data_IF_966754087671
#
_entry.id   IF_966754087671
#
_cell.length_a   1.000
_cell.length_b   1.000
_cell.length_c   1.000
_cell.angle_alpha   90.00
_cell.angle_beta   90.00
_cell.angle_gamma   90.00
#
_symmetry.space_group_name_H-M   'P 1'
#
loop_
_entity.id
_entity.type
_entity.pdbx_description
1 polymer ?
#
# COMPACT_ATOMS: atom_id res chain seq x y z
N UNK A 1 23.77 -26.56 1.30
CA UNK A 1 23.74 -24.94 1.91
C UNK A 1 22.55 -24.72 2.06
N UNK A 2 21.98 -24.73 3.62
CA UNK A 2 20.79 -23.64 3.66
C UNK A 2 20.37 -22.61 3.36
N UNK A 3 19.51 -22.07 3.29
CA UNK A 3 19.05 -20.61 2.38
C UNK A 3 17.93 -20.36 3.12
N UNK A 4 18.59 -18.95 3.71
CA UNK A 4 17.04 -17.90 4.29
C UNK A 4 16.67 -17.10 3.06
N UNK A 5 15.34 -17.07 3.00
CA UNK A 5 14.73 -15.84 2.29
C UNK A 5 14.22 -15.00 2.91
N UNK A 6 14.92 -13.27 2.91
CA UNK A 6 15.03 -12.57 3.62
C UNK A 6 13.44 -11.11 2.77
N UNK A 7 12.51 -11.03 2.72
CA UNK A 7 12.12 -9.95 2.16
C UNK A 7 12.05 -8.75 2.66
N UNK A 8 12.66 -7.44 2.14
CA UNK A 8 12.54 -6.34 1.86
C UNK A 8 12.32 -5.59 1.19
N UNK A 9 11.92 -4.13 1.74
CA UNK A 9 11.64 -3.00 0.50
C UNK A 9 13.06 -2.32 0.20
N UNK A 10 12.88 -1.68 -1.36
CA UNK A 10 13.69 -1.81 -2.24
C UNK A 10 14.51 -0.69 -1.36
N UNK A 11 13.97 0.22 -1.32
CA UNK A 11 14.25 1.95 -0.49
C UNK A 11 14.55 1.77 0.79
N UNK A 12 13.25 1.60 1.82
CA UNK A 12 13.97 1.75 3.16
C UNK A 12 14.23 0.40 3.61
N UNK A 13 14.59 -0.83 3.29
CA UNK A 13 15.64 -2.19 3.39
C UNK A 13 14.68 -2.69 4.93
N UNK A 14 13.04 -2.13 5.03
CA UNK A 14 12.32 -2.69 6.08
C UNK A 14 11.80 -4.18 6.01
N UNK A 15 11.96 -4.95 7.01
CA UNK A 15 11.81 -6.12 6.86
C UNK A 15 10.07 -6.21 6.66
N UNK A 16 10.15 -6.80 5.27
CA UNK A 16 8.34 -7.59 4.93
C UNK A 16 8.02 -8.65 5.40
N UNK A 17 8.99 -9.77 5.08
CA UNK A 17 8.88 -11.18 5.47
C UNK A 17 10.32 -11.73 5.81
N UNK A 18 10.49 -12.44 6.48
CA UNK A 18 11.22 -13.56 7.06
C UNK A 18 10.98 -15.02 7.09
N UNK A 19 11.35 -15.99 5.75
CA UNK A 19 11.25 -17.17 5.67
C UNK A 19 11.63 -18.05 6.78
N UNK A 20 11.44 -18.94 6.74
CA UNK A 20 11.73 -20.63 7.53
C UNK A 20 12.91 -20.75 6.56
N UNK A 21 14.07 -21.35 7.16
CA UNK A 21 14.98 -22.17 6.61
C UNK A 21 15.20 -22.86 6.07
N UNK A 22 15.22 -22.97 4.86
CA UNK A 22 15.30 -24.04 3.95
C UNK A 22 16.48 -25.19 4.38
N UNK A 23 16.05 -26.42 4.39
CA UNK A 23 16.79 -26.88 4.88
C UNK A 23 17.29 -27.75 3.33
N UNK A 24 18.72 -27.62 3.60
CA UNK A 24 18.96 -28.85 2.38
C UNK A 24 19.59 -30.36 2.61
N UNK A 25 19.77 -31.27 1.92
CA UNK A 25 20.11 -32.79 2.28
C UNK A 25 20.94 -33.02 3.44
N UNK A 26 22.03 -31.84 3.52
CA UNK A 26 22.83 -31.91 4.56
C UNK A 26 22.54 -31.38 6.18
N UNK A 27 21.51 -30.86 6.21
CA UNK A 27 20.98 -29.94 7.89
C UNK A 27 21.36 -30.85 8.55
N UNK A 28 21.98 -30.48 9.78
CA UNK A 28 22.59 -31.20 10.70
C UNK A 28 23.92 -32.11 10.82
N UNK A 29 24.07 -31.73 9.12
CA UNK A 29 25.73 -32.35 9.15
C UNK A 29 26.50 -30.87 9.79
N UNK A 30 27.80 -31.42 10.32
CA UNK A 30 28.81 -30.75 10.80
C UNK A 30 29.48 -29.41 9.67
N UNK A 31 29.75 -28.25 9.77
CA UNK A 31 29.72 -27.05 8.87
C UNK A 31 29.24 -26.86 7.76
N UNK A 32 27.80 -27.09 7.89
CA UNK A 32 27.07 -26.52 7.00
C UNK A 32 26.14 -25.08 7.66
N UNK A 33 26.60 -23.90 6.59
CA UNK A 33 26.27 -22.45 6.50
C UNK A 33 25.08 -21.99 6.48
N UNK A 34 24.18 -21.24 7.04
CA UNK A 34 22.88 -21.06 6.53
C UNK A 34 23.36 -19.51 5.59
N UNK A 35 22.97 -19.30 4.10
CA UNK A 35 22.91 -18.60 3.40
C UNK A 35 21.77 -17.60 3.39
N UNK A 36 21.79 -16.41 3.92
CA UNK A 36 20.45 -15.39 3.71
C UNK A 36 20.28 -14.82 2.54
N UNK A 37 19.41 -15.39 1.60
CA UNK A 37 19.37 -14.39 0.48
C UNK A 37 18.16 -13.43 0.63
N UNK A 38 18.62 -11.79 0.40
CA UNK A 38 18.05 -11.02 0.12
C UNK A 38 16.51 -10.37 -1.47
N UNK A 39 15.51 -10.50 -0.87
CA UNK A 39 14.98 -10.65 -2.07
C UNK A 39 14.19 -9.15 -1.81
N UNK A 40 14.09 -8.18 -2.65
CA UNK A 40 13.85 -6.68 -2.88
C UNK A 40 11.94 -7.04 -3.53
N UNK A 41 11.14 -6.98 -2.83
CA UNK A 41 9.56 -6.90 -3.12
C UNK A 41 8.27 -6.00 -3.23
N UNK A 42 8.94 -4.65 -2.78
CA UNK A 42 7.99 -3.29 -3.16
C UNK A 42 9.03 -2.50 -2.52
N UNK A 43 8.36 -1.22 -3.05
CA UNK A 43 8.95 0.51 -2.88
C UNK A 43 9.43 0.61 -1.40
N UNK A 44 8.59 1.16 -0.46
CA UNK A 44 8.53 1.74 0.64
C UNK A 44 7.57 1.08 1.68
N UNK A 45 7.83 0.52 2.56
CA UNK A 45 7.09 -0.09 4.05
C UNK A 45 5.86 0.68 4.38
N UNK A 46 5.03 0.76 5.16
CA UNK A 46 4.00 1.48 5.36
C UNK A 46 3.78 2.57 6.31
N UNK A 47 5.01 2.21 7.00
CA UNK A 47 5.96 3.68 7.68
C UNK A 47 6.64 4.59 7.02
N UNK A 48 6.80 4.09 5.64
CA UNK A 48 7.86 4.75 4.84
C UNK A 48 6.57 5.32 3.64
N UNK A 49 5.59 5.24 3.59
CA UNK A 49 5.16 4.98 2.76
C UNK A 49 4.55 6.88 2.91
N UNK A 50 4.76 7.51 1.85
CA UNK A 50 4.36 8.59 1.54
C UNK A 50 2.66 8.61 1.40
N UNK A 51 1.94 7.68 1.46
CA UNK A 51 0.43 8.17 1.28
C UNK A 51 -0.12 9.07 2.62
N UNK A 52 -0.28 10.32 2.41
CA UNK A 52 -0.06 11.53 2.97
C UNK A 52 -0.88 11.43 4.48
N UNK A 53 -0.57 12.12 5.50
CA UNK A 53 -1.52 12.50 6.83
C UNK A 53 -2.52 13.29 6.13
N UNK A 54 -3.80 13.05 5.39
CA UNK A 54 -4.58 13.56 5.38
C UNK A 54 -6.03 13.01 6.78
N UNK A 55 -6.13 13.87 7.40
CA UNK A 55 -7.15 13.54 8.36
C UNK A 55 -7.94 14.79 7.93
N UNK A 56 -8.69 14.03 6.97
CA UNK A 56 -10.32 14.61 6.37
C UNK A 56 -10.35 14.04 5.57
N UNK A 57 -12.24 13.79 5.60
CA UNK A 57 -13.36 13.69 5.46
C UNK A 57 -13.11 13.57 4.05
N UNK A 58 -13.71 13.15 3.02
CA UNK A 58 -14.25 13.12 1.59
C UNK A 58 -14.75 11.66 0.83
N UNK A 59 -14.97 10.85 0.67
CA UNK A 59 -15.66 9.88 -0.52
C UNK A 59 -14.51 9.10 -1.05
N UNK A 60 -14.91 7.40 -1.56
CA UNK A 60 -16.28 6.99 -1.89
C UNK A 60 -16.14 5.74 -1.27
N UNK A 61 -17.45 5.36 -1.71
CA UNK A 61 -18.29 3.84 -1.88
C UNK A 61 -18.02 3.50 -3.14
N UNK A 62 -18.04 2.53 -3.24
CA UNK A 62 -17.76 2.02 -5.23
C UNK A 62 -19.85 2.32 -5.84
N UNK A 63 -19.30 1.77 -6.94
CA UNK A 63 -19.05 2.64 -8.37
C UNK A 63 -20.23 3.02 -9.04
N UNK A 64 -19.84 4.35 -10.29
CA UNK A 64 -20.58 4.71 -11.66
C UNK A 64 -19.76 4.51 -12.51
N UNK A 65 -20.15 3.77 -13.63
CA UNK A 65 -20.04 3.82 -14.71
C UNK A 65 -20.53 4.49 -15.58
N UNK A 66 -20.17 6.00 -15.80
CA UNK A 66 -21.43 6.51 -16.35
C UNK A 66 -20.84 7.37 -17.57
N UNK A 67 -20.41 7.06 -18.99
CA UNK A 67 -20.15 7.54 -20.08
C UNK A 67 -21.50 9.30 -20.13
N UNK A 68 -20.81 10.06 -19.84
CA UNK A 68 -21.63 11.43 -20.28
C UNK A 68 -21.23 12.63 -21.14
N UNK A 69 -20.58 12.05 -22.20
CA UNK A 69 -20.54 13.35 -23.47
C UNK A 69 -21.72 14.21 -23.18
N UNK A 70 -21.29 15.27 -22.70
CA UNK A 70 -22.21 16.64 -23.48
C UNK A 70 -23.42 16.88 -22.31
N UNK A 71 -23.64 18.25 -21.62
CA UNK A 71 -24.76 18.92 -22.24
C UNK A 71 -24.36 20.35 -21.34
N UNK A 72 -24.62 21.62 -22.35
CA UNK A 72 -24.29 23.08 -21.56
C UNK A 72 -25.51 23.04 -20.95
N UNK A 73 -25.48 24.60 -19.93
CA UNK A 73 -26.61 25.36 -19.06
C UNK A 73 -27.15 24.97 -18.36
N UNK A 74 -27.88 25.66 -17.41
CA UNK A 74 -27.32 27.74 -16.86
C UNK A 74 -27.43 27.54 -15.21
N UNK A 75 -27.84 28.61 -15.05
CA UNK A 75 -27.94 29.19 -13.25
C UNK A 75 -29.57 29.30 -13.17
N UNK A 76 -28.67 29.76 -11.70
CA UNK A 76 -29.97 30.17 -10.93
C UNK A 76 -29.71 30.82 -9.43
N UNK A 77 -29.39 32.37 -9.84
CA UNK A 77 -29.01 32.97 -7.82
C UNK A 77 -31.29 32.92 -7.18
N UNK A 78 -31.36 32.90 -6.11
CA UNK A 78 -32.15 32.59 -5.86
C UNK A 78 -31.87 33.40 -3.95
N UNK A 79 -31.78 34.61 -3.36
CA UNK A 79 -32.83 35.36 -2.85
C UNK A 79 -33.84 35.54 -2.42
N UNK A 80 -34.13 36.29 -1.30
CA UNK A 80 -35.24 36.00 0.07
C UNK A 80 -35.41 35.20 0.90
N UNK A 81 -36.07 35.46 2.18
CA UNK A 81 -36.36 36.38 2.32
C UNK A 81 -37.32 35.53 3.09
N UNK A 82 -37.10 35.65 5.09
CA UNK A 82 -38.50 35.76 5.96
C UNK A 82 -37.81 36.05 7.52
N UNK A 83 -38.76 37.32 7.79
CA UNK A 83 -39.01 37.88 9.19
C UNK A 83 -39.92 36.88 9.60
N UNK A 84 -40.06 37.24 11.34
CA UNK A 84 -41.35 36.83 12.31
C UNK A 84 -40.82 35.30 12.79
N UNK A 85 -41.07 35.78 14.20
CA UNK A 85 -41.58 36.22 15.14
C UNK A 85 -41.13 36.34 16.66
#
# INVERSE_FOLDING_TARGET
MCIQVIERYAVCRCLYYKHQVDACSNYRRRGHDVQTREVLVGYTCPKHSTTGSQPGRYYDDYPDSGYASGSHRSGGRNADGSFRR
#
